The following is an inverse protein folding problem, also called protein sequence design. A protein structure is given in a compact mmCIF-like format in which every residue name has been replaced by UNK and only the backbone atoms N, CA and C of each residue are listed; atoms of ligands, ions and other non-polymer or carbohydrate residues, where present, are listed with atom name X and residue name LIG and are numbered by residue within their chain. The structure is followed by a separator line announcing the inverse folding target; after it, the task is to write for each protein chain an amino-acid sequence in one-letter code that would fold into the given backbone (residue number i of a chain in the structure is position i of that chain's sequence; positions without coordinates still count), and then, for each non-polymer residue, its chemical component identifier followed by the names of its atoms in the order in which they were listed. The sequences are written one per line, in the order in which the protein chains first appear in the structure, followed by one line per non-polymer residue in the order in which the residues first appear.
data_IF_637406656962
#
_entry.id   IF_637406656962
#
_cell.length_a   1.000
_cell.length_b   1.000
_cell.length_c   1.000
_cell.angle_alpha   90.00
_cell.angle_beta   90.00
_cell.angle_gamma   90.00
#
_symmetry.space_group_name_H-M   'P 1'
#
loop_
_entity.id
_entity.type
_entity.pdbx_description
1 polymer ?
#
# COMPACT_ATOMS: atom_id res chain seq x y z
N UNK A 1 5.50 3.33 20.57
CA UNK A 1 5.41 2.55 19.89
C UNK A 1 4.69 1.10 19.61
N UNK A 2 3.92 0.50 19.74
CA UNK A 2 3.25 -0.62 19.86
C UNK A 2 4.44 -1.12 18.88
N UNK A 3 4.74 -2.63 19.72
CA UNK A 3 5.72 -3.36 18.35
C UNK A 3 5.06 -3.77 17.39
N UNK A 4 5.28 -3.83 15.77
CA UNK A 4 4.48 -4.56 15.01
C UNK A 4 4.32 -5.98 15.13
N UNK A 5 3.14 -6.41 15.03
CA UNK A 5 3.15 -7.83 15.33
C UNK A 5 2.47 -8.58 13.58
N UNK A 6 3.50 -9.03 13.23
CA UNK A 6 3.59 -9.14 11.53
C UNK A 6 3.51 -11.07 12.02
N UNK A 7 4.03 -11.43 12.82
CA UNK A 7 4.49 -13.07 13.03
C UNK A 7 2.73 -13.64 12.36
N UNK A 8 1.73 -13.58 12.67
CA UNK A 8 0.47 -14.30 12.45
C UNK A 8 0.29 -14.44 10.88
N UNK A 9 0.70 -13.27 10.28
CA UNK A 9 0.68 -13.31 8.65
C UNK A 9 1.40 -13.92 7.77
N UNK A 10 0.96 -14.88 6.84
CA UNK A 10 2.04 -15.44 5.89
C UNK A 10 2.55 -14.80 5.10
N UNK A 11 4.12 -14.80 5.22
CA UNK A 11 4.57 -14.06 3.83
C UNK A 11 5.19 -14.87 3.02
N UNK A 12 6.18 -13.90 2.14
CA UNK A 12 7.24 -14.25 1.24
C UNK A 12 8.10 -15.57 1.61
N UNK A 13 8.33 -16.49 1.05
CA UNK A 13 9.81 -17.82 1.50
C UNK A 13 10.90 -16.99 1.29
N UNK A 14 10.85 -16.38 0.49
CA UNK A 14 12.35 -15.22 -0.10
C UNK A 14 12.47 -14.38 1.54
N UNK A 15 11.56 -14.18 2.52
CA UNK A 15 11.58 -13.02 3.72
C UNK A 15 12.88 -13.65 4.54
N UNK A 16 13.38 -12.68 4.76
CA UNK A 16 14.32 -13.25 6.33
C UNK A 16 13.24 -12.41 7.67
N UNK A 17 13.81 -12.85 8.43
CA UNK A 17 12.89 -12.24 9.80
C UNK A 17 13.08 -10.49 10.20
N UNK A 18 13.75 -9.87 9.20
CA UNK A 18 13.94 -8.63 8.74
C UNK A 18 13.50 -8.01 7.66
N UNK A 19 12.84 -8.32 6.52
CA UNK A 19 12.59 -8.04 5.87
C UNK A 19 11.79 -6.93 5.49
N UNK A 20 10.70 -6.63 6.17
CA UNK A 20 9.18 -6.16 6.39
C UNK A 20 9.94 -4.95 7.03
N UNK A 21 10.41 -4.99 7.87
CA UNK A 21 10.84 -3.73 9.11
C UNK A 21 11.60 -3.11 8.50
N UNK A 22 13.31 -3.70 7.93
CA UNK A 22 13.99 -2.97 6.85
C UNK A 22 13.30 -2.35 5.77
N UNK A 23 12.52 -2.96 5.18
CA UNK A 23 11.38 -2.31 4.66
C UNK A 23 10.52 -0.68 4.66
N UNK A 24 9.71 -1.20 5.67
CA UNK A 24 9.18 0.40 6.55
C UNK A 24 10.11 1.27 7.07
N UNK A 25 11.43 0.70 7.88
CA UNK A 25 12.58 1.97 7.95
C UNK A 25 12.80 2.57 6.44
N UNK A 26 13.37 1.99 5.17
CA UNK A 26 13.25 2.42 4.49
C UNK A 26 12.27 3.26 3.90
N UNK A 27 10.98 2.83 3.91
CA UNK A 27 9.96 4.24 3.83
C UNK A 27 9.49 5.18 4.50
N UNK A 28 9.95 4.63 5.91
CA UNK A 28 9.99 5.93 6.48
C UNK A 28 10.91 7.39 6.75
N UNK A 29 12.23 6.68 5.80
CA UNK A 29 13.69 7.56 5.82
C UNK A 29 13.79 8.19 4.32
N UNK A 30 13.01 7.34 3.27
CA UNK A 30 12.78 8.20 1.83
C UNK A 30 12.95 9.32 2.47
N UNK A 31 13.93 9.91 1.61
CA UNK A 31 14.51 11.88 1.89
C UNK A 31 14.35 12.44 0.23
N UNK A 32 14.88 11.56 -0.74
CA UNK A 32 14.74 11.90 -2.10
C UNK A 32 14.26 10.81 -2.98
N UNK A 33 14.49 11.32 -4.88
CA UNK A 33 13.25 10.53 -5.11
C UNK A 33 14.07 9.27 -5.56
N UNK A 34 15.37 8.99 -5.38
CA UNK A 34 15.82 7.33 -5.29
C UNK A 34 15.61 6.83 -4.16
N UNK A 35 15.73 7.27 -2.85
CA UNK A 35 15.43 7.11 -1.32
C UNK A 35 14.18 6.57 -1.84
N UNK A 36 13.21 6.96 -1.88
CA UNK A 36 11.47 6.91 -2.48
C UNK A 36 11.06 5.57 -3.33
N UNK A 37 12.01 5.50 -4.19
CA UNK A 37 12.01 4.32 -5.13
C UNK A 37 12.58 3.23 -4.49
N UNK A 38 13.56 3.32 -4.22
CA UNK A 38 14.58 1.93 -3.68
C UNK A 38 13.39 1.75 -2.81
N UNK A 39 13.02 2.29 -1.55
CA UNK A 39 11.76 2.22 -0.66
C UNK A 39 10.92 1.26 -0.93
N UNK A 40 10.25 2.29 -2.32
CA UNK A 40 9.28 1.42 -2.57
C UNK A 40 9.18 -0.26 -2.89
N UNK A 41 10.47 0.01 -4.01
CA UNK A 41 10.46 -1.84 -4.80
C UNK A 41 10.70 -2.87 -3.24
N UNK A 42 11.76 -2.12 -2.22
CA UNK A 42 11.94 -2.97 -1.39
C UNK A 42 10.67 -3.45 -0.55
N UNK A 43 9.88 -2.58 -0.25
CA UNK A 43 8.55 -2.94 -0.04
C UNK A 43 7.54 -3.59 -0.35
N UNK A 44 7.60 -3.60 -1.67
CA UNK A 44 6.98 -4.68 -2.85
C UNK A 44 7.74 -5.96 -2.50
N UNK A 45 8.65 -5.72 -3.27
CA UNK A 45 9.51 -7.00 -2.27
C UNK A 45 9.04 -7.87 -1.18
N UNK A 46 9.43 -7.23 -0.09
CA UNK A 46 8.87 -7.78 1.41
C UNK A 46 7.48 -8.10 1.25
N UNK A 47 6.26 -7.52 0.71
CA UNK A 47 5.46 -8.04 0.90
C UNK A 47 4.55 -8.95 -0.32
N UNK A 48 5.29 -9.28 -1.26
CA UNK A 48 4.66 -10.01 -2.36
C UNK A 48 6.16 -10.61 -3.60
N UNK A 49 5.63 -11.10 -4.20
CA UNK A 49 6.57 -11.50 -5.50
C UNK A 49 6.23 -10.59 -6.18
N UNK A 50 6.89 -9.78 -6.74
CA UNK A 50 7.23 -8.57 -6.89
C UNK A 50 7.35 -8.78 -8.71
N UNK A 51 7.52 -9.72 -9.17
CA UNK A 51 7.98 -10.40 -10.18
C UNK A 51 6.74 -11.08 -10.67
N UNK A 52 5.39 -11.21 -10.07
CA UNK A 52 4.64 -11.94 -10.56
C UNK A 52 3.27 -11.20 -10.39
N UNK A 53 3.60 -9.79 -9.71
CA UNK A 53 2.57 -8.64 -9.27
C UNK A 53 1.73 -9.18 -8.43
N UNK A 54 2.14 -9.97 -7.49
CA UNK A 54 1.15 -10.72 -6.15
C UNK A 54 1.51 -9.90 -5.35
N UNK A 55 1.06 -10.48 -3.76
CA UNK A 55 1.34 -9.81 -2.40
C UNK A 55 0.81 -10.77 -2.04
N UNK A 56 1.45 -10.86 -0.42
CA UNK A 56 0.73 -12.07 0.66
C UNK A 56 -0.01 -11.35 2.00
N UNK A 57 -0.75 -12.00 2.82
CA UNK A 57 -1.19 -11.26 3.90
C UNK A 57 -0.49 -10.45 4.70
N UNK A 58 0.94 -10.65 4.80
CA UNK A 58 1.33 -8.96 5.82
C UNK A 58 1.53 -7.99 5.21
N UNK A 59 0.99 -8.34 4.02
CA UNK A 59 0.21 -6.43 3.53
C UNK A 59 -0.74 -5.69 4.81
N UNK A 60 -1.54 -6.54 5.17
CA UNK A 60 -2.60 -6.51 6.30
C UNK A 60 -1.72 -6.25 7.60
N UNK A 61 -0.87 -6.80 8.16
CA UNK A 61 -0.20 -6.91 9.31
C UNK A 61 0.90 -5.53 9.21
N UNK A 62 1.30 -4.80 8.12
CA UNK A 62 2.02 -3.89 8.41
C UNK A 62 0.98 -2.37 8.18
N UNK A 63 -0.28 -2.48 7.75
CA UNK A 63 -1.28 -1.05 7.68
C UNK A 63 -0.90 -0.35 8.83
N UNK A 64 -1.07 -0.59 10.05
CA UNK A 64 -0.51 0.37 10.93
C UNK A 64 0.08 1.07 10.76
N UNK A 65 1.26 0.99 10.33
CA UNK A 65 2.54 1.11 10.57
C UNK A 65 2.49 2.15 8.95
N UNK A 66 2.04 1.66 8.12
CA UNK A 66 2.07 2.28 6.60
C UNK A 66 1.18 3.74 6.75
N UNK A 67 -0.14 3.75 7.75
CA UNK A 67 -1.16 5.01 8.10
C UNK A 67 -0.42 6.16 9.29
N UNK A 68 0.88 5.35 9.84
CA UNK A 68 1.89 6.34 10.32
C UNK A 68 2.29 7.03 9.85
N UNK A 69 3.16 6.73 8.60
CA UNK A 69 4.44 7.15 7.58
C UNK A 69 3.56 8.41 6.72
N UNK A 70 1.95 7.60 6.23
CA UNK A 70 1.12 8.82 5.97
C UNK A 70 1.03 10.00 6.75
N UNK A 71 0.82 9.96 7.63
CA UNK A 71 0.74 10.88 9.08
C UNK A 71 1.47 11.72 9.39
N UNK A 72 2.81 11.44 8.25
CA UNK A 72 3.88 12.04 9.25
C UNK A 72 4.07 13.14 8.20
N UNK A 73 5.04 14.37 8.23
CA UNK A 73 5.35 15.08 7.18
C UNK A 73 6.14 14.87 5.78
N UNK A 74 6.95 13.38 6.08
CA UNK A 74 7.99 13.51 5.18
C UNK A 74 7.26 13.07 3.96
N UNK A 75 7.26 14.42 2.61
CA UNK A 75 6.86 14.02 1.70
C UNK A 75 7.54 12.65 0.90
N UNK A 76 8.82 12.52 0.94
CA UNK A 76 9.16 11.41 -0.13
C UNK A 76 8.88 9.69 0.53
N UNK A 77 8.80 10.06 2.09
CA UNK A 77 7.98 8.93 2.46
C UNK A 77 7.09 8.46 2.33
N UNK A 78 5.78 9.43 2.24
CA UNK A 78 4.60 9.32 2.16
C UNK A 78 3.69 9.18 0.17
N UNK A 79 5.03 9.60 -0.48
CA UNK A 79 5.77 9.39 -1.86
C UNK A 79 5.87 7.88 -2.14
N UNK A 80 6.24 7.07 -0.95
CA UNK A 80 7.16 6.10 -1.48
C UNK A 80 5.75 4.93 -0.76
N UNK A 81 5.08 4.93 -0.06
CA UNK A 81 4.02 4.19 0.48
C UNK A 81 2.98 4.56 -0.73
N UNK A 82 2.84 5.83 -1.03
CA UNK A 82 1.32 6.03 -2.18
C UNK A 82 1.54 4.91 -3.23
N UNK A 83 2.65 5.08 -3.81
CA UNK A 83 3.11 4.61 -4.99
C UNK A 83 3.22 2.87 -4.55
N UNK A 84 3.18 2.35 -3.69
CA UNK A 84 3.31 0.45 -3.08
C UNK A 84 1.76 0.34 -3.00
N UNK A 85 0.89 1.27 -2.72
CA UNK A 85 -0.86 1.21 -2.57
C UNK A 85 -1.18 1.55 -4.18
N UNK A 86 -0.49 2.13 -4.78
CA UNK A 86 -1.24 1.56 -6.62
C UNK A 86 -0.96 0.92 -6.54
N UNK A 87 0.10 0.06 -6.97
CA UNK A 87 0.50 -1.28 -7.18
C UNK A 87 -0.39 -2.29 -6.77
N UNK A 88 -0.08 -2.27 -5.15
CA UNK A 88 -0.79 -3.61 -4.50
C UNK A 88 -2.68 -3.38 -4.46
N UNK A 89 -3.09 -2.02 -4.46
CA UNK A 89 -4.39 -1.68 -4.52
C UNK A 89 -4.80 -1.64 -6.43
N UNK A 90 -4.05 -1.39 -7.20
CA UNK A 90 -4.54 -1.53 -8.57
C UNK A 90 -4.18 -2.49 -9.38
N UNK A 91 -2.95 -3.02 -9.48
CA UNK A 91 -2.16 -3.59 -10.52
C UNK A 91 -2.27 -5.10 -10.00
N UNK A 92 -1.31 -5.41 -8.43
CA UNK A 92 -1.58 -6.61 -7.88
C UNK A 92 -2.74 -7.26 -7.49
N UNK A 93 -2.37 -8.29 -7.36
CA UNK A 93 -3.81 -9.63 -6.82
C UNK A 93 -3.01 -10.09 -5.83
N UNK A 94 -3.91 -10.94 -4.34
CA UNK A 94 -3.39 -11.68 -3.53
C UNK A 94 -2.58 -12.54 -3.82
N UNK A 95 -1.21 -13.29 -3.68
CA UNK A 95 -0.51 -14.82 -4.33
C UNK A 95 -2.02 -15.91 -3.98
N UNK A 96 -1.71 -16.62 -5.07
CA UNK A 96 -2.91 -17.60 -5.48
C UNK A 96 -2.58 -18.50 -3.57
N UNK A 97 -3.63 -19.25 -3.26
CA UNK A 97 -3.81 -20.05 -1.89
C UNK A 97 -3.52 -18.88 -0.94
N UNK A 98 -2.93 -17.67 -0.90
CA UNK A 98 -3.06 -16.16 0.07
C UNK A 98 -4.30 -15.43 -0.02
N UNK A 99 -5.75 -15.69 -1.05
CA UNK A 99 -6.27 -14.67 -1.03
C UNK A 99 -7.36 -14.01 0.15
N UNK A 100 -7.36 -15.32 1.43
CA UNK A 100 -8.05 -15.16 2.38
C UNK A 100 -7.01 -15.16 3.43
N UNK A 101 -7.21 -14.26 4.46
CA UNK A 101 -6.65 -14.71 6.59
C UNK A 101 -7.16 -14.56 7.51
N UNK A 102 -7.36 -15.40 7.87
CA UNK A 102 -8.11 -15.04 9.58
C UNK A 102 -9.29 -15.33 9.11
N UNK A 103 -9.99 -15.97 8.00
CA UNK A 103 -11.35 -15.45 7.62
C UNK A 103 -11.95 -14.19 6.50
N UNK A 104 -11.15 -13.08 6.45
CA UNK A 104 -10.74 -12.11 5.51
C UNK A 104 -10.54 -12.51 4.13
N UNK A 105 -11.16 -11.55 3.27
CA UNK A 105 -10.46 -11.48 2.20
C UNK A 105 -8.82 -10.63 2.10
N UNK A 106 -7.89 -10.68 1.85
CA UNK A 106 -6.97 -10.13 1.65
C UNK A 106 -7.06 -8.34 0.81
N UNK A 107 -7.55 -8.89 -0.41
CA UNK A 107 -7.70 -7.69 -1.13
C UNK A 107 -8.81 -6.66 -0.34
N UNK A 108 -10.10 -6.98 -0.03
CA UNK A 108 -11.05 -5.95 0.24
C UNK A 108 -10.36 -5.76 1.35
N UNK A 109 -10.23 -5.95 2.11
CA UNK A 109 -8.98 -5.62 3.64
C UNK A 109 -7.86 -4.48 3.57
N UNK A 110 -7.34 -4.66 2.24
CA UNK A 110 -6.40 -3.79 1.72
C UNK A 110 -7.30 -2.65 0.86
N UNK A 111 -8.33 -3.10 -0.10
CA UNK A 111 -8.76 -2.03 -0.70
C UNK A 111 -9.53 -0.58 -0.05
N UNK A 112 -10.34 -1.58 1.59
CA UNK A 112 -11.04 -0.89 2.73
C UNK A 112 -9.98 -0.02 3.48
N UNK A 113 -8.61 0.02 3.62
CA UNK A 113 -7.84 0.77 4.35
C UNK A 113 -7.34 1.68 2.95
N UNK A 114 -7.14 1.65 1.91
CA UNK A 114 -6.97 2.67 1.08
C UNK A 114 -7.86 3.65 0.51
N UNK A 115 -9.40 3.04 0.22
CA UNK A 115 -10.64 4.10 0.33
C UNK A 115 -10.19 4.89 1.83
N UNK A 116 -10.26 3.93 3.22
CA UNK A 116 -10.34 4.65 4.41
C UNK A 116 -9.32 6.20 4.40
N UNK A 117 -8.33 5.92 3.86
CA UNK A 117 -7.25 7.07 3.92
C UNK A 117 -7.48 7.94 2.66
N UNK A 118 -8.40 8.20 1.78
CA UNK A 118 -8.91 8.78 0.61
C UNK A 118 -9.22 10.60 1.61
N UNK A 119 -9.61 11.00 2.24
CA UNK A 119 -9.70 11.95 3.31
C UNK A 119 -7.85 12.97 2.68
N UNK A 120 -7.29 12.14 3.54
CA UNK A 120 -5.78 12.52 3.46
C UNK A 120 -5.07 12.48 2.29
N UNK A 121 -5.10 11.48 0.87
CA UNK A 121 -4.68 11.79 0.03
C UNK A 121 -5.09 13.33 -0.67
N UNK A 122 -6.46 13.39 -0.74
CA UNK A 122 -6.83 14.62 -1.27
C UNK A 122 -6.37 15.77 -0.84
N UNK A 123 -6.58 15.84 0.66
CA UNK A 123 -5.19 16.90 1.43
C UNK A 123 -3.61 16.97 0.86
N UNK A 124 -2.91 15.65 0.57
CA UNK A 124 -1.64 15.67 -0.13
C UNK A 124 -1.37 15.88 -1.80
N UNK A 125 -2.53 15.75 -2.32
CA UNK A 125 -2.81 16.04 -3.93
C UNK A 125 -2.78 17.61 -4.01
N UNK A 126 -3.62 18.60 -3.39
CA UNK A 126 -3.28 19.75 -3.93
C UNK A 126 -1.92 20.68 -3.11
N UNK A 127 -1.13 20.43 -2.96
CA UNK A 127 0.58 20.59 -2.76
C UNK A 127 1.14 20.61 -4.21
N UNK A 128 2.40 21.13 -4.06
CA UNK A 128 3.67 21.18 -5.05
C UNK A 128 4.36 20.11 -4.95
N UNK A 129 4.62 19.18 -3.61
CA UNK A 129 5.63 18.25 -3.13
C UNK A 129 5.41 17.27 -4.19
N UNK A 130 6.61 16.48 -3.46
CA UNK A 130 6.96 15.30 -3.87
C UNK A 130 5.94 14.21 -4.17
N UNK A 131 4.62 14.18 -3.31
CA UNK A 131 3.32 12.98 -3.16
C UNK A 131 2.81 13.52 -3.83
N UNK A 132 2.48 14.75 -4.60
CA UNK A 132 0.88 15.41 -4.54
C UNK A 132 0.84 14.27 -5.93
N UNK A 133 1.75 14.04 -6.71
CA UNK A 133 1.13 13.35 -7.73
C UNK A 133 0.49 11.91 -7.50
N UNK A 134 1.30 10.99 -6.96
CA UNK A 134 1.02 9.62 -6.16
C UNK A 134 -0.22 9.85 -5.33
N UNK A 135 -0.31 10.89 -4.86
CA UNK A 135 -1.64 11.39 -3.86
C UNK A 135 -3.18 11.44 -4.88
N UNK A 136 -2.90 12.20 -6.27
CA UNK A 136 -3.61 12.46 -7.15
C UNK A 136 -3.99 10.80 -7.54
N UNK A 137 -3.02 10.19 -8.03
CA UNK A 137 -3.48 8.75 -8.85
C UNK A 137 -4.13 7.46 -7.70
N UNK A 138 -3.64 8.21 -6.94
CA UNK A 138 -4.39 7.08 -5.72
C UNK A 138 -6.15 7.37 -5.47
N UNK A 139 -6.42 8.73 -5.93
CA UNK A 139 -7.43 9.00 -5.72
C UNK A 139 -8.82 8.58 -7.02
N UNK A 140 -7.97 8.71 -8.40
CA UNK A 140 -7.98 8.32 -9.57
C UNK A 140 -8.50 6.86 -9.21
N UNK A 141 -7.26 5.55 -8.55
CA UNK A 141 -7.68 4.56 -8.37
C UNK A 141 -8.54 3.95 -7.17
N UNK A 142 -8.69 5.08 -6.49
CA UNK A 142 -10.29 4.51 -5.67
C UNK A 142 -11.46 5.11 -6.53
N UNK A 143 -11.60 6.27 -7.36
CA UNK A 143 -12.82 6.45 -8.04
C UNK A 143 -13.20 5.55 -8.82
N UNK A 144 -12.14 4.91 -9.79
CA UNK A 144 -12.36 3.88 -10.42
C UNK A 144 -12.31 2.55 -9.56
N UNK A 145 -12.30 2.57 -8.67
CA UNK A 145 -13.13 1.06 -8.23
C UNK A 145 -14.62 1.52 -7.06
N UNK A 146 -14.63 2.74 -7.23
CA UNK A 146 -16.16 2.93 -6.79
C UNK A 146 -17.27 2.29 -8.07
N UNK A 147 -18.00 1.49 -7.56
CA UNK A 147 -19.41 1.18 -8.54
C UNK A 147 -20.04 2.76 -9.14
N UNK A 148 -19.56 2.87 -9.94
CA UNK A 148 -20.00 4.01 -10.56
C UNK A 148 -21.41 3.45 -11.25
N UNK A 149 -22.51 4.02 -10.56
CA UNK A 149 -24.00 4.04 -11.56
C UNK A 149 -24.00 4.00 -12.92
N UNK A 150 -24.22 2.37 -13.01
CA UNK A 150 -24.67 2.24 -14.24
C UNK A 150 -26.17 2.76 -14.51
N UNK A 151 -25.93 3.49 -15.71
CA UNK A 151 -27.36 4.04 -15.80
C UNK A 151 -27.97 2.67 -16.63
N UNK A 152 -29.02 2.33 -15.94
CA UNK A 152 -30.35 1.40 -16.31
C UNK A 152 -31.02 1.70 -17.70
N UNK A 153 -30.29 1.00 -18.39
CA UNK A 153 -30.95 1.29 -19.72
C UNK A 153 -31.44 0.00 -19.87
N UNK A 154 -32.72 0.63 -19.14
CA UNK A 154 -34.37 0.21 -19.87
C UNK A 154 -34.36 0.38 -21.49
N UNK A 155 -34.18 -0.65 -22.35
CA UNK A 155 -35.08 0.07 -23.25
C UNK A 155 -35.56 -1.99 -23.80
#
# INVERSE_FOLDING_TARGET
MTPLNIAPFPQPDSNDSGSVERALVALRNAHDEQTAVDACDAFLWAMGNNHAGTYYPVVLGVLPALEQILASRHAWGQRAVMEALIDLGGTFIPEPGHETHLGVSVREELTRFIHAQRHRFAELATGDDAQATSAADLLELIDDQTPGDSPSQHA
#
